data_IF_898100527021
#
_entry.id   IF_898100527021
#
_cell.length_a   1.000
_cell.length_b   1.000
_cell.length_c   1.000
_cell.angle_alpha   90.00
_cell.angle_beta   90.00
_cell.angle_gamma   90.00
#
_symmetry.space_group_name_H-M   'P 1'
#
loop_
_entity.id
_entity.type
_entity.pdbx_description
1 polymer ?
#
# COMPACT_ATOMS: atom_id res chain seq x y z
N UNK A 1 6.21 44.09 -59.57
CA UNK A 1 4.78 43.24 -58.95
C UNK A 1 5.86 42.67 -57.41
N UNK A 2 5.83 42.94 -56.15
CA UNK A 2 6.28 42.13 -55.11
C UNK A 2 5.06 41.46 -54.45
N UNK A 3 5.87 40.49 -54.40
CA UNK A 3 4.96 39.48 -53.48
C UNK A 3 5.63 39.66 -51.92
N UNK A 4 4.80 39.95 -51.24
CA UNK A 4 4.61 40.23 -49.57
C UNK A 4 4.48 38.90 -48.98
N UNK A 5 5.52 37.83 -48.94
CA UNK A 5 5.87 36.68 -48.11
C UNK A 5 5.17 36.96 -46.28
N UNK A 6 3.71 37.16 -46.49
CA UNK A 6 3.12 36.70 -44.81
C UNK A 6 3.83 35.19 -44.03
N UNK A 7 4.80 35.26 -43.54
CA UNK A 7 5.32 34.09 -42.35
C UNK A 7 4.10 34.27 -41.51
N UNK A 8 3.32 33.52 -40.98
CA UNK A 8 2.82 33.29 -40.23
C UNK A 8 3.66 32.45 -39.06
N UNK A 9 3.69 32.62 -38.16
CA UNK A 9 4.42 32.30 -36.78
C UNK A 9 3.12 31.75 -36.29
N UNK A 10 2.87 30.74 -36.02
CA UNK A 10 1.88 29.86 -35.18
C UNK A 10 3.02 29.32 -33.91
N UNK A 11 2.61 29.97 -32.64
CA UNK A 11 2.84 30.01 -31.65
C UNK A 11 2.05 28.99 -30.93
N UNK A 12 2.35 27.68 -31.16
CA UNK A 12 1.72 26.69 -30.24
C UNK A 12 2.25 27.11 -28.35
N UNK A 13 1.48 27.82 -27.27
CA UNK A 13 1.87 27.25 -26.23
C UNK A 13 1.34 25.98 -26.30
N UNK A 14 2.72 25.46 -25.52
CA UNK A 14 2.86 24.75 -24.83
C UNK A 14 1.91 24.66 -23.25
N UNK A 15 0.81 23.78 -23.88
CA UNK A 15 -0.27 24.26 -22.29
C UNK A 15 1.00 23.04 -21.13
N UNK A 16 1.21 23.25 -20.37
CA UNK A 16 2.25 22.56 -19.42
C UNK A 16 0.91 22.35 -18.40
N UNK A 17 0.75 21.35 -18.21
CA UNK A 17 -0.42 21.20 -17.30
C UNK A 17 0.32 20.67 -16.24
N UNK A 18 -0.15 21.59 -15.14
CA UNK A 18 0.82 20.83 -14.00
C UNK A 18 -0.18 20.31 -13.06
N UNK A 19 0.10 18.94 -13.25
CA UNK A 19 -0.80 17.65 -12.70
C UNK A 19 -1.12 18.73 -10.78
N UNK A 20 -1.69 19.06 -10.41
CA UNK A 20 -1.66 19.45 -9.04
C UNK A 20 -2.37 17.96 -8.29
N UNK A 21 -1.29 18.14 -6.83
CA UNK A 21 -1.70 17.93 -6.01
C UNK A 21 -3.13 17.07 -5.56
N UNK A 22 -3.40 15.98 -5.01
CA UNK A 22 -4.66 15.71 -4.83
C UNK A 22 -5.36 16.43 -4.05
N UNK A 23 -6.37 17.45 -4.02
CA UNK A 23 -7.30 18.03 -3.44
C UNK A 23 -7.51 17.12 -1.65
N UNK A 24 -7.23 17.42 -0.92
CA UNK A 24 -7.61 17.13 0.37
C UNK A 24 -8.35 17.96 1.22
N UNK A 25 -9.92 17.57 1.54
CA UNK A 25 -10.83 18.75 1.97
C UNK A 25 -9.47 19.24 3.16
N UNK A 26 -10.08 20.16 4.02
CA UNK A 26 -9.26 21.07 4.49
C UNK A 26 -10.33 20.55 5.86
N UNK A 27 -9.91 20.10 7.17
CA UNK A 27 -10.78 19.44 8.15
C UNK A 27 -10.00 20.23 9.74
N UNK A 28 -10.76 20.26 10.37
CA UNK A 28 -9.87 20.24 12.04
C UNK A 28 -9.69 19.18 12.47
N UNK A 29 -8.37 19.15 12.72
CA UNK A 29 -7.75 18.04 13.12
C UNK A 29 -8.43 17.22 14.69
N UNK A 30 -9.16 17.88 14.62
CA UNK A 30 -10.34 17.03 16.16
C UNK A 30 -11.45 16.52 15.11
N UNK A 31 -11.60 16.96 13.99
CA UNK A 31 -13.24 16.85 13.50
C UNK A 31 -12.61 14.89 12.50
N UNK A 32 -12.30 13.77 13.14
CA UNK A 32 -12.56 12.69 12.82
C UNK A 32 -12.88 12.16 11.59
N UNK A 33 -14.47 12.46 11.84
CA UNK A 33 -15.74 12.50 10.21
C UNK A 33 -15.74 13.04 9.50
N UNK A 34 -14.93 14.08 9.37
CA UNK A 34 -14.25 14.98 8.17
C UNK A 34 -12.78 14.01 7.24
N UNK A 35 -12.14 14.19 8.42
CA UNK A 35 -10.79 13.30 8.16
C UNK A 35 -10.87 12.00 7.38
N UNK A 36 -11.93 11.43 7.97
CA UNK A 36 -11.73 10.26 7.50
C UNK A 36 -12.77 10.38 5.86
N UNK A 37 -13.58 11.37 5.66
CA UNK A 37 -14.57 11.27 4.69
C UNK A 37 -12.82 12.29 3.20
N UNK A 38 -11.92 13.04 4.23
CA UNK A 38 -11.37 13.33 2.97
C UNK A 38 -9.81 12.11 2.31
N UNK A 39 -9.73 11.50 3.83
CA UNK A 39 -8.86 10.48 3.02
C UNK A 39 -9.32 9.35 2.41
N UNK A 40 -10.78 9.37 2.63
CA UNK A 40 -11.48 8.42 1.55
C UNK A 40 -11.73 8.88 -0.19
N UNK A 41 -11.53 9.99 -0.14
CA UNK A 41 -11.41 10.58 -1.52
C UNK A 41 -10.22 10.77 -2.24
N UNK A 42 -8.87 10.93 -1.04
CA UNK A 42 -7.71 10.69 -1.44
C UNK A 42 -6.86 9.57 -2.02
N UNK A 43 -7.58 8.11 -1.33
CA UNK A 43 -7.36 6.55 -1.57
C UNK A 43 -7.22 6.80 -3.30
N UNK A 44 -7.90 6.74 -4.51
CA UNK A 44 -7.63 6.67 -5.52
C UNK A 44 -6.11 7.60 -6.30
N UNK A 45 -6.42 8.94 -5.60
CA UNK A 45 -5.12 9.36 -6.34
C UNK A 45 -3.75 8.95 -5.47
N UNK A 46 -3.60 8.37 -4.04
CA UNK A 46 -2.38 8.11 -3.30
C UNK A 46 -2.05 6.49 -4.35
N UNK A 47 -3.35 5.96 -4.50
CA UNK A 47 -2.84 4.06 -4.79
C UNK A 47 -2.50 4.53 -6.33
N UNK A 48 -2.35 5.42 -7.44
CA UNK A 48 -1.84 5.73 -8.76
C UNK A 48 -0.65 6.09 -8.29
N UNK A 49 0.12 6.62 -7.20
CA UNK A 49 0.92 7.46 -7.08
C UNK A 49 0.95 9.07 -7.30
N UNK A 50 1.91 9.94 -6.91
CA UNK A 50 1.75 11.64 -6.82
C UNK A 50 2.93 11.96 -7.35
N UNK A 51 3.28 12.17 -9.16
CA UNK A 51 4.39 12.30 -9.60
C UNK A 51 4.84 13.77 -9.04
N UNK A 52 3.72 14.30 -8.81
CA UNK A 52 4.80 15.61 -8.49
C UNK A 52 5.68 15.89 -7.09
N UNK A 53 5.74 14.71 -6.32
CA UNK A 53 6.34 14.40 -5.01
C UNK A 53 6.76 13.27 -5.01
N UNK A 54 7.18 12.72 -6.14
CA UNK A 54 7.67 11.08 -6.14
C UNK A 54 7.59 10.03 -5.92
N UNK A 55 6.25 9.88 -4.89
CA UNK A 55 5.53 8.61 -4.45
C UNK A 55 5.50 7.79 -5.38
N UNK A 56 5.66 6.48 -4.88
CA UNK A 56 5.15 5.23 -5.43
C UNK A 56 3.79 4.67 -6.07
N UNK A 57 3.89 4.33 -7.02
CA UNK A 57 2.47 3.87 -7.29
C UNK A 57 2.25 2.70 -6.51
N UNK A 58 0.90 3.02 -5.46
CA UNK A 58 0.38 1.52 -4.75
C UNK A 58 -0.61 0.81 -4.87
N UNK A 59 -0.90 0.62 -6.49
CA UNK A 59 -1.71 -0.06 -6.98
C UNK A 59 -1.62 -0.38 -8.55
N UNK A 60 -0.69 -1.06 -8.54
CA UNK A 60 -0.23 -2.39 -7.93
C UNK A 60 1.03 -1.65 -6.92
N UNK A 61 1.05 -2.60 -6.11
CA UNK A 61 2.57 -2.43 -5.15
C UNK A 61 3.34 -3.40 -6.20
N UNK A 62 4.36 -2.86 -5.92
CA UNK A 62 5.52 -3.53 -6.80
C UNK A 62 6.59 -3.90 -5.69
N UNK A 63 6.85 -5.09 -4.69
CA UNK A 63 8.28 -5.80 -4.13
C UNK A 63 9.10 -6.56 -4.87
N UNK A 64 10.45 -6.09 -5.00
CA UNK A 64 10.71 -7.18 -5.63
C UNK A 64 11.60 -8.58 -5.22
N UNK A 65 11.45 -8.65 -3.58
CA UNK A 65 11.52 -9.83 -3.01
C UNK A 65 11.07 -9.60 -1.37
N UNK A 66 10.46 -10.55 -0.89
CA UNK A 66 9.62 -10.98 0.18
C UNK A 66 10.62 -12.42 0.58
N UNK A 67 11.20 -12.04 1.87
CA UNK A 67 11.67 -13.37 2.31
C UNK A 67 11.16 -13.35 3.70
N UNK A 68 10.81 -14.86 3.77
CA UNK A 68 10.33 -15.98 4.97
C UNK A 68 11.00 -16.64 5.00
N UNK A 69 11.60 -16.89 6.31
CA UNK A 69 12.65 -17.91 6.97
C UNK A 69 12.46 -17.71 8.83
N UNK A 70 10.89 -18.56 8.80
CA UNK A 70 10.24 -18.45 10.26
C UNK A 70 9.30 -20.15 10.26
N UNK A 71 9.70 -20.83 11.35
CA UNK A 71 9.17 -21.99 11.76
C UNK A 71 9.26 -22.92 10.73
N UNK A 72 10.32 -22.73 9.96
CA UNK A 72 10.85 -23.75 9.13
C UNK A 72 10.34 -23.74 7.76
N UNK A 73 9.99 -23.02 7.52
CA UNK A 73 9.23 -22.52 6.36
C UNK A 73 10.76 -21.43 5.82
N UNK A 74 11.12 -21.76 4.36
CA UNK A 74 11.78 -20.91 3.50
C UNK A 74 11.09 -20.35 2.57
N UNK A 75 10.88 -19.60 2.46
CA UNK A 75 9.47 -19.06 1.69
C UNK A 75 10.90 -17.36 1.20
N UNK A 76 10.83 -17.48 -0.09
CA UNK A 76 11.07 -16.42 -1.07
C UNK A 76 10.60 -16.14 -2.32
N UNK A 77 9.76 -15.08 -2.28
CA UNK A 77 8.48 -14.64 -3.26
C UNK A 77 8.98 -13.18 -4.08
N UNK A 78 10.02 -13.55 -5.24
CA UNK A 78 10.14 -13.02 -6.41
C UNK A 78 8.62 -11.92 -7.16
N UNK A 79 9.37 -10.13 -7.55
CA UNK A 79 8.32 -9.77 -8.26
C UNK A 79 7.01 -9.52 -8.03
N UNK A 80 6.59 -9.56 -6.40
CA UNK A 80 5.57 -9.63 -6.06
C UNK A 80 5.15 -8.11 -6.43
N UNK A 81 3.55 -8.57 -7.13
CA UNK A 81 2.70 -7.68 -7.22
C UNK A 81 1.22 -7.29 -6.30
N UNK A 82 0.89 -6.26 -5.62
CA UNK A 82 -0.12 -6.76 -5.07
C UNK A 82 -1.18 -5.30 -5.43
N UNK A 83 -2.38 -6.22 -6.08
CA UNK A 83 -3.43 -5.13 -6.80
C UNK A 83 -4.61 -5.08 -5.36
N UNK A 84 -5.68 -4.15 -5.65
CA UNK A 84 -7.00 -3.77 -5.02
C UNK A 84 -6.72 -2.55 -4.00
N UNK A 85 -5.57 -2.07 -3.64
CA UNK A 85 -5.35 -0.96 -2.84
C UNK A 85 -5.92 0.27 -3.01
N UNK A 86 -6.84 0.36 -4.32
CA UNK A 86 -7.04 1.41 -5.16
C UNK A 86 -8.53 1.84 -4.78
N UNK A 87 -9.63 0.39 -3.80
CA UNK A 87 -10.96 0.27 -3.82
C UNK A 87 -10.63 0.12 -1.82
N UNK A 88 -9.37 0.84 -1.28
CA UNK A 88 -9.64 0.35 0.02
C UNK A 88 -10.56 1.87 0.71
N UNK A 89 -10.96 0.84 1.80
CA UNK A 89 -12.04 1.37 2.42
C UNK A 89 -11.62 2.01 3.98
N UNK A 90 -11.92 3.64 4.01
CA UNK A 90 -11.09 4.30 5.42
C UNK A 90 -12.24 4.24 6.24
N UNK A 91 -11.91 3.62 7.14
CA UNK A 91 -12.60 2.85 8.37
C UNK A 91 -12.64 4.15 9.50
N UNK A 92 -11.14 4.61 9.95
CA UNK A 92 -11.21 5.20 10.51
C UNK A 92 -9.75 6.64 10.82
N UNK A 93 -9.85 7.70 10.56
CA UNK A 93 -8.57 8.51 10.87
C UNK A 93 -8.85 9.62 11.41
N UNK A 94 -7.86 9.92 12.98
CA UNK A 94 -8.15 10.22 14.02
C UNK A 94 -6.92 11.03 14.41
N UNK A 95 -6.82 12.24 14.80
CA UNK A 95 -5.31 12.84 15.04
C UNK A 95 -5.66 13.60 16.46
N UNK A 96 -4.48 12.92 17.23
CA UNK A 96 -4.33 12.96 19.36
C UNK A 96 -2.88 14.19 18.77
N UNK A 97 -3.56 15.44 18.75
CA UNK A 97 -2.90 16.90 18.79
C UNK A 97 -1.86 16.77 20.37
N UNK A 98 -2.42 16.26 21.36
CA UNK A 98 -1.80 15.98 22.22
C UNK A 98 -0.83 15.57 22.54
N UNK A 99 -1.29 13.70 21.94
CA UNK A 99 0.14 13.53 22.11
C UNK A 99 0.64 12.98 20.58
N UNK A 100 0.52 13.66 19.87
CA UNK A 100 0.94 13.90 18.62
C UNK A 100 1.15 12.72 17.77
N UNK A 101 -0.41 11.79 17.87
CA UNK A 101 -0.17 10.78 16.94
C UNK A 101 -1.81 10.62 16.06
N UNK A 102 -1.05 10.10 14.95
CA UNK A 102 -2.04 9.76 13.80
C UNK A 102 -2.37 8.07 14.08
N UNK A 103 -4.00 8.29 13.88
CA UNK A 103 -4.49 6.50 13.55
C UNK A 103 -4.99 6.54 12.38
N UNK A 104 -4.54 5.59 11.19
CA UNK A 104 -5.15 5.33 10.39
C UNK A 104 -5.56 3.97 10.08
N UNK A 105 -7.05 3.92 10.25
CA UNK A 105 -7.43 2.41 10.09
C UNK A 105 -8.02 2.60 8.34
N UNK A 106 -8.10 1.36 7.80
CA UNK A 106 -8.24 1.19 6.81
C UNK A 106 -8.74 -0.90 6.33
N UNK A 107 -9.88 -0.97 5.46
CA UNK A 107 -9.77 -1.94 4.90
C UNK A 107 -9.69 -2.44 3.39
N UNK A 108 -8.98 -3.49 2.28
CA UNK A 108 -8.71 -3.88 1.29
C UNK A 108 -9.75 -5.12 1.08
N UNK A 109 -10.43 -4.97 0.11
CA UNK A 109 -11.10 -6.20 0.09
C UNK A 109 -11.81 -6.08 -1.66
N UNK A 110 -11.40 -6.91 -2.27
CA UNK A 110 -10.69 -8.38 -2.27
C UNK A 110 -8.34 -7.43 -2.74
N UNK A 111 -7.74 -8.27 -1.81
CA UNK A 111 -6.17 -7.76 -1.90
C UNK A 111 -5.73 -9.30 -2.77
N UNK A 112 -5.52 -8.78 -4.14
CA UNK A 112 -4.51 -9.94 -5.12
C UNK A 112 -2.95 -9.87 -4.92
N UNK A 113 -2.12 -10.80 -4.02
CA UNK A 113 -0.88 -10.69 -4.79
C UNK A 113 -0.59 -11.96 -5.87
N UNK A 114 0.65 -11.83 -6.35
CA UNK A 114 0.76 -12.48 -7.22
C UNK A 114 2.35 -12.15 -7.83
N UNK A 115 3.10 -12.78 -7.78
CA UNK A 115 4.54 -13.38 -7.66
C UNK A 115 5.07 -15.12 -8.19
N UNK A 116 6.69 -14.44 -8.65
CA UNK A 116 7.22 -16.01 -8.42
C UNK A 116 7.57 -16.77 -6.91
N UNK A 117 7.61 -17.57 -6.93
CA UNK A 117 7.66 -18.28 -5.50
C UNK A 117 8.85 -19.30 -5.38
N UNK A 118 9.60 -19.85 -4.37
CA UNK A 118 10.35 -20.88 -3.96
C UNK A 118 10.18 -21.00 -3.00
N UNK A 119 9.59 -22.57 -1.89
CA UNK A 119 9.54 -22.63 -1.02
C UNK A 119 10.35 -24.10 -0.38
N UNK A 120 10.74 -24.20 0.43
CA UNK A 120 11.36 -25.44 1.23
C UNK A 120 10.90 -25.55 2.58
N UNK A 121 10.94 -26.57 3.08
CA UNK A 121 11.03 -26.72 4.29
C UNK A 121 9.67 -27.42 5.30
N UNK A 122 8.92 -26.88 5.98
CA UNK A 122 7.72 -26.76 6.28
C UNK A 122 7.04 -25.67 6.74
N UNK A 123 5.64 -25.86 6.36
CA UNK A 123 4.01 -24.80 6.80
C UNK A 123 3.56 -25.19 7.59
N UNK A 124 3.68 -25.13 8.86
CA UNK A 124 2.71 -25.53 9.91
C UNK A 124 3.57 -26.78 10.30
N UNK A 125 3.05 -27.82 9.95
CA UNK A 125 3.66 -29.30 10.12
C UNK A 125 3.67 -29.99 9.17
N UNK A 126 3.61 -29.66 8.23
CA UNK A 126 3.01 -30.41 6.76
C UNK A 126 4.87 -30.06 6.27
N UNK A 127 5.76 -30.88 5.53
CA UNK A 127 6.84 -31.03 4.70
C UNK A 127 6.92 -30.22 3.26
N UNK A 128 6.90 -29.01 2.83
CA UNK A 128 6.12 -28.39 1.22
C UNK A 128 7.88 -27.98 0.69
N UNK A 129 7.91 -27.96 -0.47
CA UNK A 129 8.62 -28.09 -1.07
C UNK A 129 7.99 -27.46 -3.10
N UNK A 130 8.39 -26.51 -3.70
CA UNK A 130 8.13 -26.22 -4.96
C UNK A 130 8.42 -25.19 -5.19
N UNK A 131 8.46 -24.35 -6.71
CA UNK A 131 9.23 -23.16 -7.16
C UNK A 131 7.82 -23.08 -8.51
N UNK A 132 7.47 -21.70 -8.36
CA UNK A 132 6.89 -21.50 -9.56
C UNK A 132 6.36 -19.97 -9.51
N UNK A 133 4.44 -20.17 -9.88
CA UNK A 133 4.00 -18.95 -9.99
C UNK A 133 3.32 -19.04 -7.96
N UNK A 134 3.37 -18.17 -7.48
CA UNK A 134 2.31 -18.01 -6.69
C UNK A 134 1.16 -17.09 -6.66
N UNK A 135 -0.32 -17.07 -6.47
CA UNK A 135 -1.39 -16.31 -5.83
C UNK A 135 -1.25 -16.44 -5.11
N UNK A 136 -2.06 -15.14 -4.28
CA UNK A 136 -2.93 -15.15 -2.84
C UNK A 136 -3.98 -14.25 -3.23
N UNK A 137 -4.89 -14.58 -2.79
CA UNK A 137 -6.29 -13.55 -2.75
C UNK A 137 -7.29 -13.62 -1.08
N UNK A 138 -6.93 -12.33 -1.02
CA UNK A 138 -6.89 -11.84 0.56
C UNK A 138 -8.19 -11.55 0.41
N UNK A 139 -9.78 -11.88 1.55
CA UNK A 139 -11.07 -11.29 0.76
C UNK A 139 -11.12 -10.29 1.33
N UNK A 140 -10.81 -10.03 2.93
CA UNK A 140 -10.59 -8.87 3.79
C UNK A 140 -9.57 -8.60 4.27
N UNK A 141 -8.50 -7.55 4.37
CA UNK A 141 -7.80 -7.00 5.58
C UNK A 141 -7.73 -5.68 6.16
N UNK A 142 -7.92 -5.81 7.31
CA UNK A 142 -8.03 -4.80 8.07
C UNK A 142 -6.27 -3.73 8.45
N UNK A 143 -6.29 -2.82 8.23
CA UNK A 143 -4.65 -2.61 8.67
C UNK A 143 -5.11 -0.80 9.64
N UNK A 144 -4.36 -1.16 10.42
CA UNK A 144 -4.06 0.28 11.48
C UNK A 144 -2.41 0.58 11.34
N UNK A 145 -2.58 1.55 10.94
CA UNK A 145 -1.60 2.37 11.03
C UNK A 145 -1.76 3.47 12.31
N UNK A 146 -0.42 3.47 13.41
CA UNK A 146 -0.36 4.32 14.65
C UNK A 146 1.20 5.34 13.98
N UNK A 147 0.43 6.52 13.76
CA UNK A 147 1.86 7.04 13.08
C UNK A 147 2.44 8.01 14.24
N UNK A 148 3.43 8.47 14.51
CA UNK A 148 4.27 9.63 15.64
C UNK A 148 4.59 10.65 14.40
N UNK A 149 4.37 11.92 15.24
CA UNK A 149 4.57 13.03 14.06
C UNK A 149 4.64 14.23 14.83
N UNK A 150 5.54 15.36 14.05
CA UNK A 150 5.80 16.66 14.89
C UNK A 150 5.53 17.49 13.70
N UNK A 151 5.26 18.75 13.98
CA UNK A 151 5.20 20.31 13.36
C UNK A 151 6.53 20.78 13.17
N UNK A 152 6.61 20.63 11.99
CA UNK A 152 8.07 21.42 12.08
C UNK A 152 7.79 22.62 10.81
N UNK A 153 8.63 23.28 10.65
CA UNK A 153 9.00 24.61 9.67
C UNK A 153 9.83 23.48 7.98
N UNK A 154 9.33 24.26 7.18
CA UNK A 154 9.16 23.43 5.56
C UNK A 154 10.60 24.55 5.39
N UNK A 155 11.34 24.72 3.50
CA UNK A 155 11.94 25.61 3.35
C UNK A 155 11.63 27.05 3.20
N UNK A 156 9.92 27.16 3.10
CA UNK A 156 9.38 28.10 3.15
C UNK A 156 9.01 28.46 4.36
N UNK A 157 9.33 28.08 5.67
CA UNK A 157 8.86 28.98 6.82
C UNK A 157 7.62 28.30 7.41
N UNK A 158 6.65 27.53 6.64
CA UNK A 158 5.72 26.88 6.83
C UNK A 158 5.79 26.00 7.56
N UNK A 159 4.56 25.45 8.47
CA UNK A 159 4.09 24.51 8.92
C UNK A 159 4.07 23.73 8.58
N UNK A 160 4.80 22.08 8.59
CA UNK A 160 4.04 20.71 8.04
C UNK A 160 4.07 19.81 9.11
N UNK A 161 3.76 19.02 9.04
CA UNK A 161 3.40 17.74 9.31
C UNK A 161 4.63 16.55 9.05
N UNK A 162 5.52 16.34 9.92
CA UNK A 162 6.58 15.16 10.09
C UNK A 162 6.59 14.12 10.39
N UNK A 163 6.17 13.21 9.97
CA UNK A 163 6.09 11.72 10.30
C UNK A 163 7.61 11.37 10.88
N UNK A 164 7.62 10.60 12.15
CA UNK A 164 8.67 10.35 13.32
C UNK A 164 9.23 8.71 12.61
N UNK A 165 7.93 7.95 13.24
CA UNK A 165 7.59 6.57 13.44
C UNK A 165 6.65 6.30 13.41
N UNK A 166 6.15 4.68 13.14
CA UNK A 166 4.82 3.91 13.00
C UNK A 166 4.99 2.57 13.08
N UNK A 167 3.81 2.43 13.96
CA UNK A 167 3.69 1.09 13.95
C UNK A 167 2.20 0.70 13.27
N UNK A 168 2.23 -0.86 12.72
CA UNK A 168 1.06 -1.25 12.61
C UNK A 168 0.73 -2.75 13.33
N UNK A 169 -0.51 -2.73 13.18
CA UNK A 169 -1.80 -4.10 13.12
C UNK A 169 -2.22 -4.40 12.05
N UNK A 170 -2.71 -6.03 11.73
CA UNK A 170 -3.17 -5.82 10.95
C UNK A 170 -4.44 -7.26 11.45
N UNK A 171 -5.38 -7.42 10.75
CA UNK A 171 -6.65 -8.44 10.72
C UNK A 171 -7.11 -8.61 9.48
N UNK A 172 -6.53 -10.04 9.52
CA UNK A 172 -7.31 -10.52 8.04
C UNK A 172 -8.61 -11.45 8.42
N UNK A 173 -10.22 -11.00 8.28
CA UNK A 173 -11.00 -10.84 9.04
C UNK A 173 -12.16 -11.92 7.79
N UNK A 174 -11.26 -12.08 6.90
CA UNK A 174 -11.70 -13.43 6.04
C UNK A 174 -10.80 -14.40 5.04
N UNK A 175 -11.65 -15.38 4.27
CA UNK A 175 -10.88 -16.19 4.13
C UNK A 175 -9.49 -15.80 3.15
N UNK A 176 -8.22 -16.24 2.93
CA UNK A 176 -7.09 -16.23 2.08
C UNK A 176 -7.08 -17.41 1.33
N UNK A 177 -7.20 -17.32 0.12
CA UNK A 177 -6.82 -18.42 -0.67
C UNK A 177 -5.41 -18.31 -1.51
N UNK A 178 -4.61 -20.04 -1.54
CA UNK A 178 -3.59 -19.61 -1.83
C UNK A 178 -3.97 -20.69 -3.18
N UNK A 179 -2.74 -19.88 -4.13
CA UNK A 179 -2.62 -20.50 -5.54
C UNK A 179 -1.37 -20.71 -5.85
N UNK A 180 -0.37 -22.16 -6.00
CA UNK A 180 0.75 -22.14 -6.07
C UNK A 180 1.04 -22.80 -7.10
N UNK A 181 1.93 -22.72 -8.28
CA UNK A 181 2.03 -24.08 -9.34
C UNK A 181 3.47 -24.51 -8.90
N UNK A 182 3.48 -25.71 -9.70
CA UNK A 182 4.84 -26.39 -9.47
C UNK A 182 4.85 -27.23 -7.95
N UNK A 183 4.19 -27.17 -7.14
CA UNK A 183 4.36 -27.91 -6.00
C UNK A 183 4.45 -29.20 -5.94
N UNK A 184 5.79 -29.12 -5.13
CA UNK A 184 6.43 -30.73 -5.43
C UNK A 184 7.15 -31.59 -6.34
N UNK A 185 7.37 -30.79 -7.34
CA UNK A 185 7.96 -30.96 -8.76
C UNK A 185 6.87 -30.93 -9.32
N UNK A 186 5.56 -30.80 -9.65
CA UNK A 186 4.26 -30.84 -10.14
C UNK A 186 3.74 -32.14 -9.93
N UNK A 187 3.83 -32.74 -8.54
CA UNK A 187 3.17 -34.08 -8.27
C UNK A 187 1.75 -33.96 -7.54
N UNK A 188 0.53 -34.01 -8.98
CA UNK A 188 -0.57 -33.00 -8.70
C UNK A 188 -1.37 -33.87 -7.34
N UNK A 189 -1.11 -35.20 -6.90
CA UNK A 189 -2.11 -35.68 -5.54
C UNK A 189 -1.54 -35.12 -4.58
N UNK A 190 -0.02 -34.90 -4.33
CA UNK A 190 0.35 -33.48 -3.12
C UNK A 190 0.39 -33.05 -3.08
N UNK A 191 0.20 -31.75 -4.88
CA UNK A 191 -0.17 -30.32 -4.60
C UNK A 191 -1.46 -30.26 -4.34
N UNK A 192 -2.55 -30.89 -4.88
CA UNK A 192 -3.88 -31.07 -4.41
C UNK A 192 -4.08 -30.97 -3.01
N UNK A 193 -3.32 -32.35 -2.07
CA UNK A 193 -3.80 -31.95 -0.87
C UNK A 193 -3.09 -30.91 -0.30
N UNK A 194 -1.92 -30.64 -0.57
CA UNK A 194 -1.21 -28.89 0.27
C UNK A 194 -2.18 -27.96 -0.23
N UNK A 195 -3.05 -27.56 -1.29
CA UNK A 195 -3.70 -26.54 -1.44
C UNK A 195 -5.03 -26.45 -0.75
N UNK A 196 -5.67 -27.84 -0.60
CA UNK A 196 -6.27 -28.13 0.54
C UNK A 196 -6.24 -27.67 1.93
N UNK A 197 -5.30 -28.00 2.59
CA UNK A 197 -4.82 -27.53 3.53
C UNK A 197 -4.62 -26.55 4.17
N UNK A 198 -3.60 -25.94 2.94
CA UNK A 198 -3.33 -25.00 2.65
C UNK A 198 -5.05 -23.32 3.03
N UNK A 199 -5.56 -23.96 2.30
CA UNK A 199 -7.07 -23.18 2.45
C UNK A 199 -7.72 -23.75 3.08
N UNK A 200 -7.93 -24.68 3.82
CA UNK A 200 -8.56 -25.17 5.28
C UNK A 200 -8.24 -24.29 6.38
N UNK A 201 -6.25 -23.98 6.47
CA UNK A 201 -5.93 -23.67 7.50
C UNK A 201 -5.35 -21.76 7.48
N UNK A 202 -6.42 -21.20 6.22
CA UNK A 202 -5.80 -19.76 6.11
C UNK A 202 -5.41 -18.76 7.08
N UNK A 203 -5.81 -19.42 8.33
CA UNK A 203 -5.95 -18.14 9.65
C UNK A 203 -5.22 -18.23 9.84
N UNK A 204 -4.27 -19.82 10.33
CA UNK A 204 -3.25 -20.02 10.81
C UNK A 204 -1.75 -20.01 10.28
N UNK A 205 -2.06 -19.78 8.77
CA UNK A 205 -0.74 -19.45 8.04
C UNK A 205 -0.99 -17.69 8.09
N UNK A 206 -2.14 -17.57 8.17
CA UNK A 206 -2.03 -15.86 8.10
C UNK A 206 -1.13 -15.12 8.87
N UNK A 207 -1.68 -15.76 10.50
CA UNK A 207 -1.18 -14.75 11.94
C UNK A 207 0.08 -15.28 11.75
N UNK A 208 0.94 -16.73 11.59
CA UNK A 208 2.11 -17.35 11.56
C UNK A 208 3.17 -16.57 10.60
N UNK A 209 2.84 -16.40 9.45
CA UNK A 209 3.65 -16.23 8.12
C UNK A 209 3.04 -14.27 7.52
N UNK A 210 2.01 -14.35 7.99
CA UNK A 210 1.46 -12.53 7.68
C UNK A 210 2.42 -11.64 7.48
N UNK A 211 2.77 -11.25 8.66
CA UNK A 211 3.55 -10.10 9.55
C UNK A 211 4.76 -10.07 8.13
N UNK A 212 6.04 -10.85 8.00
CA UNK A 212 6.81 -10.49 6.96
C UNK A 212 5.97 -10.22 5.37
N UNK A 213 5.31 -10.86 5.03
CA UNK A 213 4.62 -10.61 3.49
C UNK A 213 3.91 -9.33 3.56
N UNK A 214 3.55 -8.72 4.90
CA UNK A 214 2.89 -7.11 4.76
C UNK A 214 3.73 -5.95 4.88
N UNK A 215 5.10 -6.55 6.02
CA UNK A 215 5.74 -5.51 6.91
C UNK A 215 6.09 -4.40 5.40
N UNK A 216 6.48 -5.08 4.17
CA UNK A 216 7.19 -4.22 3.15
C UNK A 216 5.58 -2.65 2.15
N UNK A 217 4.58 -3.44 2.06
CA UNK A 217 3.73 -3.04 1.69
C UNK A 217 3.32 -1.79 2.23
N UNK A 218 2.94 -2.10 3.81
CA UNK A 218 2.87 -1.19 4.92
C UNK A 218 3.96 0.42 4.68
N UNK A 219 5.12 -0.72 4.78
CA UNK A 219 6.23 0.55 4.80
C UNK A 219 6.24 0.98 3.50
N UNK A 220 5.72 1.35 1.93
CA UNK A 220 5.12 1.85 1.13
C UNK A 220 4.15 2.84 1.21
N UNK A 221 3.02 2.35 1.98
CA UNK A 221 2.16 3.13 2.42
C UNK A 221 2.37 4.12 3.36
N UNK A 222 3.13 3.80 3.93
CA UNK A 222 3.47 4.96 5.59
C UNK A 222 4.79 5.75 4.48
N UNK A 223 5.44 5.93 3.98
CA UNK A 223 6.32 6.47 3.18
C UNK A 223 5.55 7.23 2.20
N UNK A 224 4.40 6.31 1.02
CA UNK A 224 3.72 7.72 0.49
C UNK A 224 2.98 9.03 1.33
N UNK A 225 2.62 8.59 2.47
CA UNK A 225 1.71 9.48 3.14
C UNK A 225 2.73 10.63 4.04
N UNK A 226 3.94 10.09 4.68
CA UNK A 226 5.09 11.12 4.91
C UNK A 226 5.29 11.68 3.90
N UNK A 227 5.53 11.62 2.83
CA UNK A 227 5.87 12.20 2.35
C UNK A 227 4.92 13.55 1.77
N UNK A 228 3.88 13.21 1.21
CA UNK A 228 2.86 13.73 1.14
C UNK A 228 2.58 14.94 2.38
N UNK A 229 3.02 14.63 3.40
CA UNK A 229 2.55 15.03 4.53
C UNK A 229 3.57 16.12 4.97
N UNK A 230 4.73 16.06 4.42
CA UNK A 230 5.98 16.52 4.61
C UNK A 230 6.15 17.55 2.90
N UNK A 231 5.16 17.28 1.80
CA UNK A 231 4.86 18.10 0.91
C UNK A 231 4.16 19.73 0.85
N UNK A 232 2.90 19.02 2.01
CA UNK A 232 1.81 20.33 2.28
C UNK A 232 1.77 21.03 3.68
N UNK A 233 1.88 22.48 3.12
CA UNK A 233 1.72 22.80 4.41
C UNK A 233 0.42 22.87 5.37
N UNK A 234 0.58 23.02 6.54
CA UNK A 234 -0.74 22.62 7.57
C UNK A 234 -1.97 22.99 7.46
N UNK A 235 -2.04 24.41 6.78
CA UNK A 235 -2.81 25.22 6.39
C UNK A 235 -3.63 24.71 5.43
N UNK A 236 -3.16 24.08 4.37
CA UNK A 236 -3.46 23.87 3.21
C UNK A 236 -4.66 22.91 3.55
N UNK A 237 -3.59 21.52 4.54
CA UNK A 237 -4.64 20.75 4.70
C UNK A 237 -5.07 20.45 6.13
N UNK A 238 -5.16 21.08 6.93
CA UNK A 238 -6.45 20.86 7.83
C UNK A 238 -6.64 22.67 8.60
N UNK A 239 -7.54 22.82 8.72
CA UNK A 239 -8.07 24.08 9.52
C UNK A 239 -7.31 23.85 11.13
N UNK A 240 -6.63 25.04 11.34
CA UNK A 240 -5.72 25.31 12.80
C UNK A 240 -6.71 26.10 13.25
#
# INVERSE_FOLDING_TARGET
>A
MSAVFKTFILFTQLVVIFAALPPIQKCSLSDSSCLKKSAQNAITAFAAGIAEIGTEVLDPVHIDVINIDLSGLKLTIKDANIKGLKNAVVDKLKVDTAKKVITFTFHAAPLTLKGKYKASGQLLLLPISGDGDMTLKIKNIEITLTMMYDIIKNKDGKDVIALKSYKYTYENNENTHFKLTNLFNGNKQLSDAMHSFMNENWKAISQEFGTPTIEKPVQKIYTCIKDYLLSQPLEEIAIV
#
